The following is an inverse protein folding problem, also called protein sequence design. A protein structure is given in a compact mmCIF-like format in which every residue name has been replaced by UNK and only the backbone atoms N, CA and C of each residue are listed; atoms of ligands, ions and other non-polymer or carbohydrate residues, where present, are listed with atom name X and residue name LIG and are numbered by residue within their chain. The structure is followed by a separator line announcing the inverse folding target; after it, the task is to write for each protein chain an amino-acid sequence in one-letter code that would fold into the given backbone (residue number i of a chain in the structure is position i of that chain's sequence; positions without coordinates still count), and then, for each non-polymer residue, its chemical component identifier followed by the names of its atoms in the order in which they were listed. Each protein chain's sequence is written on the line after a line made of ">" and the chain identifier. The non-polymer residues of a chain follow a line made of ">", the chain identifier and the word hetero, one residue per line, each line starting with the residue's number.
data_IF_624096317525
#
_entry.id   IF_624096317525
#
_cell.length_a   1.000
_cell.length_b   1.000
_cell.length_c   1.000
_cell.angle_alpha   90.00
_cell.angle_beta   90.00
_cell.angle_gamma   90.00
#
_symmetry.space_group_name_H-M   'P 1'
#
loop_
_entity.id
_entity.type
_entity.pdbx_description
1 polymer ?
#
# COMPACT_ATOMS: atom_id res chain seq x y z
N UNK A 1 -13.48 7.49 -5.15
CA UNK A 1 -13.50 8.99 -5.17
C UNK A 1 -13.61 9.63 -4.13
N UNK A 2 -12.59 10.94 -3.80
CA UNK A 2 -12.53 11.86 -2.79
C UNK A 2 -13.57 12.51 -2.57
N UNK A 3 -14.57 13.03 -3.41
CA UNK A 3 -15.90 13.55 -3.62
C UNK A 3 -16.80 13.05 -4.30
N UNK A 4 -17.64 13.56 -4.58
CA UNK A 4 -19.01 13.42 -4.64
C UNK A 4 -19.09 13.47 -6.24
N UNK A 5 -18.20 14.71 -7.17
CA UNK A 5 -18.39 14.66 -8.17
C UNK A 5 -16.90 14.49 -8.83
N UNK A 6 -16.17 13.48 -7.97
CA UNK A 6 -14.77 13.06 -8.66
C UNK A 6 -13.69 13.27 -8.90
N UNK A 7 -13.84 14.69 -8.90
CA UNK A 7 -12.57 15.74 -9.34
C UNK A 7 -11.73 16.55 -8.44
N UNK A 8 -11.88 16.56 -6.84
CA UNK A 8 -10.93 16.76 -6.39
C UNK A 8 -9.97 15.84 -6.37
N UNK A 9 -8.42 16.40 -6.01
CA UNK A 9 -8.54 17.52 -5.67
C UNK A 9 -8.16 19.08 -6.27
N UNK A 10 -8.36 18.62 -7.99
CA UNK A 10 -8.49 19.49 -8.81
C UNK A 10 -9.63 20.65 -8.90
N UNK A 11 -9.29 21.47 -8.00
CA UNK A 11 -10.32 22.75 -7.67
C UNK A 11 -10.92 23.62 -8.82
N UNK A 12 -10.21 23.32 -10.46
CA UNK A 12 -10.77 23.79 -11.61
C UNK A 12 -11.93 23.18 -11.48
N UNK A 13 -11.90 22.10 -11.27
CA UNK A 13 -13.40 21.38 -11.94
C UNK A 13 -14.03 20.54 -11.07
N UNK A 14 -13.74 20.72 -9.52
CA UNK A 14 -14.15 20.34 -8.55
C UNK A 14 -15.57 21.26 -7.99
N UNK A 15 -16.60 21.30 -7.97
CA UNK A 15 -17.63 22.10 -7.44
C UNK A 15 -18.14 21.68 -5.70
N UNK A 16 -17.40 21.15 -5.59
CA UNK A 16 -17.82 20.51 -4.17
C UNK A 16 -17.23 21.24 -3.22
N UNK A 17 -17.78 22.06 -2.17
CA UNK A 17 -17.62 22.17 -0.97
C UNK A 17 -16.62 21.70 0.20
N UNK A 18 -16.07 22.47 0.54
CA UNK A 18 -15.32 21.76 1.81
C UNK A 18 -16.36 20.51 2.72
N UNK A 19 -17.04 21.01 3.10
CA UNK A 19 -18.06 20.46 3.82
C UNK A 19 -18.81 18.74 3.10
N UNK A 20 -19.04 19.30 1.66
CA UNK A 20 -19.41 18.23 1.19
C UNK A 20 -18.56 17.00 0.75
N UNK A 21 -16.73 17.24 0.66
CA UNK A 21 -16.29 16.80 0.80
C UNK A 21 -15.61 16.02 1.69
N UNK A 22 -15.70 16.43 2.79
CA UNK A 22 -16.07 15.78 4.61
C UNK A 22 -17.40 14.98 4.66
N UNK A 23 -17.98 15.50 4.33
CA UNK A 23 -19.41 14.54 4.55
C UNK A 23 -19.30 13.31 3.75
N UNK A 24 -18.80 13.68 2.14
CA UNK A 24 -18.66 12.60 1.64
C UNK A 24 -17.64 11.39 1.78
N UNK A 25 -16.48 11.63 2.35
CA UNK A 25 -15.63 10.67 3.04
C UNK A 25 -15.65 10.39 4.36
N UNK A 26 -16.76 10.81 5.35
CA UNK A 26 -17.32 10.37 6.26
C UNK A 26 -18.12 9.42 6.37
N UNK A 27 -18.25 9.35 5.19
CA UNK A 27 -19.95 7.78 5.05
C UNK A 27 -18.78 6.46 5.10
N UNK A 28 -17.15 6.30 4.96
CA UNK A 28 -16.51 5.34 5.35
C UNK A 28 -16.26 5.72 6.20
N UNK A 29 -16.43 4.66 7.70
CA UNK A 29 -16.12 5.02 8.59
C UNK A 29 -14.38 4.86 9.37
N UNK A 30 -13.69 5.61 9.83
CA UNK A 30 -12.41 5.13 10.20
C UNK A 30 -11.97 3.82 10.97
N UNK A 31 -12.56 3.00 11.50
CA UNK A 31 -12.74 1.39 11.47
C UNK A 31 -12.16 0.81 10.25
N UNK A 32 -13.58 1.11 9.27
CA UNK A 32 -13.46 0.64 7.93
C UNK A 32 -11.61 0.77 6.63
N UNK A 33 -11.34 2.16 7.35
CA UNK A 33 -10.55 2.81 6.36
C UNK A 33 -8.75 1.99 7.38
N UNK A 34 -8.89 1.66 8.62
CA UNK A 34 -8.20 1.21 9.62
C UNK A 34 -8.10 -1.07 9.11
N UNK A 35 -9.15 -0.85 8.07
CA UNK A 35 -8.68 -2.28 7.77
C UNK A 35 -8.19 -2.35 6.19
N UNK A 36 -8.04 -1.00 5.93
CA UNK A 36 -7.65 -1.34 4.40
C UNK A 36 -6.31 -1.20 4.54
N UNK A 37 -5.31 -2.29 3.92
CA UNK A 37 -3.55 -1.85 3.98
C UNK A 37 -3.46 -1.13 3.07
N UNK A 38 -3.94 -0.38 1.71
CA UNK A 38 -2.81 0.27 0.63
C UNK A 38 -4.52 1.15 0.04
N UNK A 39 -3.86 2.18 -0.03
CA UNK A 39 -4.77 3.10 -0.91
C UNK A 39 -4.31 3.71 -1.53
N UNK A 40 -4.56 3.67 -3.13
CA UNK A 40 -3.28 4.13 -4.19
C UNK A 40 -4.52 5.54 -5.27
N UNK A 41 -4.25 6.69 -4.97
CA UNK A 41 -5.00 7.20 -6.17
C UNK A 41 -4.89 7.77 -7.33
N UNK A 42 -5.94 7.33 -8.10
CA UNK A 42 -5.57 6.99 -9.69
C UNK A 42 -6.16 8.19 -10.26
N UNK A 43 -5.31 8.73 -10.90
CA UNK A 43 -5.51 10.25 -11.75
C UNK A 43 -6.17 9.99 -12.76
N UNK A 44 -6.64 11.51 -13.71
CA UNK A 44 -7.48 11.07 -15.16
C UNK A 44 -6.20 10.75 -15.69
N UNK A 45 -6.92 9.69 -16.76
CA UNK A 45 -6.22 9.26 -18.13
C UNK A 45 -6.61 10.69 -19.00
N UNK A 46 -5.78 11.08 -19.32
CA UNK A 46 -5.79 12.20 -21.09
C UNK A 46 -6.53 11.33 -21.90
N UNK A 47 -7.39 11.90 -22.15
CA UNK A 47 -7.95 11.09 -23.86
C UNK A 47 -7.39 11.11 -24.91
N UNK A 48 -6.00 11.75 -24.79
CA UNK A 48 -4.93 11.52 -25.64
C UNK A 48 -4.52 10.21 -25.48
N UNK A 49 -4.00 10.04 -24.65
CA UNK A 49 -3.11 8.80 -24.30
C UNK A 49 -4.07 7.80 -24.43
N UNK A 50 -5.54 8.14 -24.95
CA UNK A 50 -6.80 6.53 -25.61
C UNK A 50 -6.49 6.58 -26.51
N UNK A 51 -6.79 7.72 -27.28
CA UNK A 51 -6.59 8.08 -28.52
C UNK A 51 -5.60 8.02 -29.50
N UNK A 52 -4.48 8.31 -29.18
CA UNK A 52 -3.13 7.96 -29.57
C UNK A 52 -2.50 7.32 -28.62
N UNK A 53 -1.39 6.15 -29.14
CA UNK A 53 -1.27 5.05 -28.62
C UNK A 53 0.35 5.96 -28.90
N UNK A 54 0.21 6.53 -27.46
CA UNK A 54 1.40 7.15 -27.14
C UNK A 54 2.50 6.18 -27.14
N UNK A 55 3.78 6.21 -27.52
CA UNK A 55 4.42 5.12 -26.81
C UNK A 55 4.87 5.43 -25.62
N UNK A 56 4.07 4.20 -25.35
CA UNK A 56 3.66 3.76 -23.79
C UNK A 56 5.47 3.50 -23.48
N UNK A 57 6.05 4.33 -22.76
CA UNK A 57 7.32 3.91 -22.02
C UNK A 57 8.00 2.25 -22.18
N UNK A 58 9.06 1.82 -23.10
CA UNK A 58 9.14 0.25 -22.87
C UNK A 58 9.46 0.26 -21.64
N UNK A 59 9.40 1.15 -20.73
CA UNK A 59 9.18 0.76 -19.34
C UNK A 59 7.95 -0.13 -18.63
N UNK A 60 7.34 -0.35 -19.35
CA UNK A 60 5.78 -1.18 -19.57
C UNK A 60 6.07 -2.98 -19.65
N UNK A 61 7.24 -3.11 -19.87
CA UNK A 61 7.61 -4.55 -19.79
C UNK A 61 7.97 -5.12 -18.34
N UNK A 62 7.61 -4.41 -17.33
CA UNK A 62 8.11 -4.70 -16.19
C UNK A 62 6.77 -5.20 -15.65
N UNK A 63 5.27 -4.54 -16.04
CA UNK A 63 4.22 -4.65 -15.69
C UNK A 63 3.38 -5.90 -16.83
N UNK A 64 4.03 -6.41 -17.22
CA UNK A 64 3.12 -7.87 -17.59
C UNK A 64 3.17 -8.78 -17.02
N UNK A 65 1.84 -9.17 -17.35
CA UNK A 65 1.19 -10.35 -16.28
C UNK A 65 2.30 -11.39 -16.02
N UNK A 66 3.38 -11.67 -16.91
CA UNK A 66 4.37 -12.86 -16.60
C UNK A 66 5.07 -12.17 -15.54
N UNK A 67 5.77 -11.24 -15.53
CA UNK A 67 6.38 -10.39 -14.37
C UNK A 67 5.72 -10.33 -13.80
N UNK A 68 4.33 -9.79 -12.95
CA UNK A 68 3.98 -10.02 -11.88
C UNK A 68 3.66 -11.11 -11.74
N UNK A 69 3.48 -11.90 -11.95
CA UNK A 69 3.13 -13.32 -11.66
C UNK A 69 4.64 -13.82 -10.82
N UNK A 70 6.07 -13.72 -11.60
CA UNK A 70 7.16 -13.97 -11.11
C UNK A 70 7.65 -13.63 -9.63
N UNK A 71 6.92 -11.95 -9.68
CA UNK A 71 7.15 -11.32 -8.59
C UNK A 71 6.55 -11.79 -7.31
N UNK A 72 5.43 -11.95 -7.12
CA UNK A 72 4.56 -12.43 -6.39
C UNK A 72 5.25 -13.79 -6.12
N UNK A 73 5.60 -14.79 -7.13
CA UNK A 73 5.95 -16.20 -6.60
C UNK A 73 7.15 -15.58 -6.20
N UNK A 74 8.01 -15.37 -6.06
CA UNK A 74 9.29 -15.06 -5.58
C UNK A 74 8.93 -14.44 -3.96
N UNK A 75 8.19 -13.56 -3.92
CA UNK A 75 7.62 -13.12 -2.43
C UNK A 75 7.21 -14.13 -1.85
N UNK A 76 6.04 -14.91 -2.74
CA UNK A 76 5.64 -16.23 -1.75
C UNK A 76 6.35 -17.65 -1.52
N UNK A 77 7.91 -17.64 -2.32
CA UNK A 77 8.83 -18.76 -2.18
C UNK A 77 9.31 -18.20 -0.55
N UNK A 78 9.92 -16.96 -0.91
CA UNK A 78 10.45 -16.49 0.86
C UNK A 78 9.37 -16.00 1.42
N UNK A 79 8.01 -16.11 1.69
CA UNK A 79 7.46 -16.25 3.00
C UNK A 79 7.48 -17.20 3.41
N UNK A 80 7.08 -18.63 2.42
CA UNK A 80 7.13 -19.78 3.05
C UNK A 80 8.45 -20.53 3.26
N UNK A 81 9.42 -20.43 2.98
CA UNK A 81 10.50 -20.30 3.64
C UNK A 81 10.71 -19.83 5.22
N UNK A 82 10.67 -18.21 5.43
CA UNK A 82 10.46 -17.70 6.32
C UNK A 82 9.64 -18.64 7.73
N UNK A 83 8.39 -18.63 7.16
CA UNK A 83 7.04 -19.63 7.99
C UNK A 83 7.46 -20.96 7.98
N UNK A 84 8.52 -21.97 7.51
CA UNK A 84 8.59 -23.40 7.28
C UNK A 84 8.15 -23.62 8.58
N UNK A 85 8.38 -23.43 9.40
CA UNK A 85 8.33 -24.15 11.09
C UNK A 85 7.51 -22.89 11.42
N UNK A 86 6.44 -22.31 10.86
CA UNK A 86 5.24 -21.70 11.83
C UNK A 86 4.28 -22.01 11.51
N UNK A 87 2.70 -21.57 12.04
CA UNK A 87 1.30 -22.27 11.54
C UNK A 87 1.14 -21.10 10.86
N UNK A 88 1.79 -20.39 9.94
CA UNK A 88 1.15 -19.70 9.33
C UNK A 88 2.10 -19.39 7.79
N UNK A 89 1.48 -18.89 6.81
CA UNK A 89 1.73 -19.07 5.29
C UNK A 89 2.32 -17.30 4.78
N UNK A 90 1.63 -16.51 5.04
CA UNK A 90 1.98 -15.00 4.80
C UNK A 90 2.17 -13.91 5.43
N UNK A 91 3.15 -13.02 5.56
CA UNK A 91 2.99 -11.92 6.33
C UNK A 91 1.96 -11.27 6.67
N UNK A 92 0.75 -11.14 6.30
CA UNK A 92 -0.14 -10.89 6.54
C UNK A 92 -1.25 -11.37 7.73
N UNK A 93 -0.35 -12.77 8.44
CA UNK A 93 -1.28 -13.78 9.04
C UNK A 93 -0.31 -13.22 10.69
N UNK A 94 0.76 -12.79 10.64
CA UNK A 94 1.72 -12.16 11.49
C UNK A 94 0.81 -11.94 12.90
N UNK A 95 1.77 -12.37 13.86
CA UNK A 95 0.85 -11.62 15.02
C UNK A 95 2.26 -10.71 15.51
N UNK A 96 1.85 -10.72 16.64
CA UNK A 96 2.78 -9.33 17.15
C UNK A 96 4.13 -9.73 17.78
N UNK A 97 4.18 -11.56 18.00
CA UNK A 97 5.14 -12.19 18.35
C UNK A 97 6.01 -12.14 17.49
N UNK A 98 5.16 -13.07 15.79
CA UNK A 98 6.21 -13.04 14.73
C UNK A 98 6.44 -11.58 14.39
N UNK A 99 5.79 -10.43 14.15
CA UNK A 99 6.59 -8.95 14.14
C UNK A 99 7.51 -9.18 14.65
N UNK A 100 7.47 -8.84 16.00
CA UNK A 100 9.36 -8.96 16.56
C UNK A 100 10.17 -9.96 16.45
N UNK A 101 9.80 -10.93 16.26
CA UNK A 101 10.85 -12.04 15.61
C UNK A 101 11.64 -12.04 14.50
N UNK A 102 10.48 -11.76 13.41
CA UNK A 102 11.09 -11.38 11.99
C UNK A 102 11.24 -9.93 11.51
N UNK A 103 10.98 -9.01 12.16
CA UNK A 103 11.40 -8.07 11.82
C UNK A 103 12.03 -7.08 12.84
N UNK A 104 13.63 -7.06 12.47
CA UNK A 104 14.80 -6.44 13.29
C UNK A 104 15.01 -5.25 12.37
N UNK A 105 14.03 -3.72 13.26
CA UNK A 105 13.99 -2.86 12.43
C UNK A 105 15.65 -2.28 12.66
N UNK A 106 16.46 -1.54 12.14
CA UNK A 106 17.21 -0.78 12.56
C UNK A 106 17.24 0.32 12.88
N UNK A 107 18.37 1.47 13.47
CA UNK A 107 18.19 2.72 14.33
C UNK A 107 17.62 3.92 13.15
N UNK A 108 17.68 3.60 11.66
CA UNK A 108 17.51 4.41 11.14
C UNK A 108 15.26 4.27 10.66
N UNK A 109 14.95 2.85 10.41
CA UNK A 109 13.91 2.46 10.26
C UNK A 109 13.40 2.46 11.72
N UNK A 110 13.46 2.90 12.58
CA UNK A 110 12.52 2.50 13.81
C UNK A 110 12.27 4.12 13.82
N UNK A 111 13.54 5.22 13.75
CA UNK A 111 13.53 6.48 13.46
C UNK A 111 11.94 7.19 12.88
N UNK A 112 12.24 6.61 11.36
CA UNK A 112 11.27 6.55 10.56
C UNK A 112 10.15 6.36 11.22
N UNK A 113 9.93 5.02 11.76
CA UNK A 113 8.31 4.54 12.02
C UNK A 113 8.02 5.55 13.28
N UNK A 114 8.73 5.73 13.77
CA UNK A 114 8.56 6.66 15.31
C UNK A 114 7.91 8.07 14.61
N UNK A 115 8.17 8.71 13.79
CA UNK A 115 8.06 10.03 12.70
C UNK A 115 6.55 9.51 12.37
N UNK A 116 6.42 8.55 11.56
CA UNK A 116 5.43 8.20 10.68
C UNK A 116 4.63 7.61 11.65
N UNK A 117 4.46 7.36 13.28
CA UNK A 117 3.49 7.08 14.39
C UNK A 117 2.85 8.86 14.33
N UNK A 118 3.87 9.55 15.18
CA UNK A 118 3.51 10.87 15.48
C UNK A 118 2.58 11.65 14.26
N UNK A 119 3.35 11.78 13.39
CA UNK A 119 2.76 12.36 12.27
C UNK A 119 1.66 12.16 11.89
N UNK A 120 1.29 10.68 11.80
CA UNK A 120 0.00 9.84 10.74
C UNK A 120 -1.08 9.78 11.95
N UNK A 121 -0.75 9.79 13.59
CA UNK A 121 -1.43 9.52 14.70
C UNK A 121 -1.82 7.96 14.13
N UNK A 122 -0.77 6.91 13.90
CA UNK A 122 -1.34 5.66 13.63
C UNK A 122 -1.31 5.05 14.88
N UNK A 123 -2.06 4.27 15.15
CA UNK A 123 -2.83 2.81 15.86
C UNK A 123 -1.96 2.12 15.89
N UNK A 124 -2.11 1.32 16.97
CA UNK A 124 -0.99 -0.15 17.01
C UNK A 124 -1.28 -0.99 15.89
N UNK A 125 -2.49 -1.30 15.52
CA UNK A 125 -2.85 -1.70 14.29
C UNK A 125 -2.19 -1.09 12.85
N UNK A 126 -1.98 -0.13 12.69
CA UNK A 126 -1.84 0.93 11.61
C UNK A 126 -0.23 0.80 11.37
N UNK A 127 0.45 0.81 12.57
CA UNK A 127 1.73 0.34 12.89
C UNK A 127 2.29 -1.00 12.39
N UNK A 128 1.16 -1.93 12.58
CA UNK A 128 1.63 -3.26 12.46
C UNK A 128 1.43 -3.48 10.49
N UNK A 129 0.54 -3.14 10.29
CA UNK A 129 0.02 -2.76 8.74
C UNK A 129 0.90 -2.66 7.93
N UNK A 130 1.96 -1.39 8.53
CA UNK A 130 3.08 -0.92 7.67
C UNK A 130 4.06 -1.64 7.89
N UNK A 131 4.43 -2.48 8.88
CA UNK A 131 5.86 -3.61 8.74
C UNK A 131 5.02 -4.10 7.63
N UNK A 132 3.92 -5.11 8.19
CA UNK A 132 3.86 -6.27 7.59
C UNK A 132 3.94 -5.74 5.62
N UNK A 133 3.32 -4.96 5.02
CA UNK A 133 2.96 -4.01 3.88
C UNK A 133 4.83 -3.72 3.89
N UNK A 134 5.47 -3.54 4.39
CA UNK A 134 6.85 -2.95 4.35
C UNK A 134 7.99 -4.34 3.55
N UNK A 135 7.25 -5.42 4.35
CA UNK A 135 8.26 -7.05 4.60
C UNK A 135 7.43 -7.16 3.26
N UNK A 136 6.17 -7.70 2.59
CA UNK A 136 6.03 -7.86 1.79
C UNK A 136 6.84 -7.04 0.20
N UNK A 137 6.82 -5.90 0.73
CA UNK A 137 7.27 -5.04 -0.59
C UNK A 137 8.88 -5.60 -0.68
N UNK A 138 9.53 -5.94 0.03
CA UNK A 138 10.87 -6.36 0.37
C UNK A 138 10.82 -7.87 0.35
N UNK A 139 10.02 -8.12 -0.18
CA UNK A 139 10.46 -10.06 -0.39
C UNK A 139 9.94 -10.00 -2.27
N UNK A 140 9.05 -9.43 -2.48
CA UNK A 140 8.71 -9.01 -4.21
C UNK A 140 9.97 -8.36 -4.29
N UNK A 141 10.92 -7.54 -4.11
CA UNK A 141 12.27 -6.89 -4.37
C UNK A 141 13.35 -8.51 -4.09
N UNK A 142 12.87 -9.46 -3.51
CA UNK A 142 13.96 -10.56 -3.41
C UNK A 142 14.89 -9.98 -2.21
N UNK A 143 14.45 -8.99 -1.38
CA UNK A 143 15.37 -8.65 -0.31
C UNK A 143 14.71 -9.85 1.47
N UNK A 144 15.86 -10.45 1.45
CA UNK A 144 15.42 -11.82 2.64
C UNK A 144 15.42 -10.69 4.06
N UNK A 145 16.13 -9.58 4.24
CA UNK A 145 16.71 -9.03 5.31
C UNK A 145 16.73 -7.52 5.34
#
# INVERSE_FOLDING_TARGET
>A
NPCRCGYYPDRNRCSCTEHDIKRYMSRVSKPIWDRIDICTHMGMIDARNILYESDVDKSSDFYTTANMKKCVKTAYDIQKERFSNENIEFNSQMNEKHVKKYYRLGQAEKRIMETAFERLNLTVRGYHKVLKTARTIADIEGRMY
#
